data_IF_685256807767
#
_entry.id   IF_685256807767
#
_cell.length_a   1.000
_cell.length_b   1.000
_cell.length_c   1.000
_cell.angle_alpha   90.00
_cell.angle_beta   90.00
_cell.angle_gamma   90.00
#
_symmetry.space_group_name_H-M   'P 1'
#
loop_
_entity.id
_entity.type
_entity.pdbx_description
1 polymer ?
#
# COMPACT_ATOMS: atom_id res chain seq x y z
N UNK A 1 -7.12 -33.51 12.22
CA UNK A 1 -6.36 -32.20 11.54
C UNK A 1 -5.32 -32.29 12.64
N UNK A 2 -4.28 -31.85 12.58
CA UNK A 2 -2.71 -31.65 12.98
C UNK A 2 -3.06 -30.19 13.69
N UNK A 3 -3.30 -30.21 15.03
CA UNK A 3 -3.11 -29.15 16.25
C UNK A 3 -2.13 -28.22 16.00
N UNK A 4 -2.78 -26.91 15.72
CA UNK A 4 -1.28 -26.20 15.69
C UNK A 4 -0.65 -25.54 16.92
N UNK A 5 0.89 -25.97 16.66
CA UNK A 5 1.68 -26.11 17.53
C UNK A 5 2.12 -24.51 18.10
N UNK A 6 1.92 -24.44 19.74
CA UNK A 6 1.11 -23.57 20.36
C UNK A 6 2.33 -22.17 20.22
N UNK A 7 3.76 -22.77 19.84
CA UNK A 7 4.69 -21.93 19.32
C UNK A 7 5.16 -21.01 18.03
N UNK A 8 4.28 -21.77 16.99
CA UNK A 8 3.85 -20.87 16.02
C UNK A 8 2.52 -20.01 16.02
N UNK A 9 1.74 -20.53 16.84
CA UNK A 9 0.80 -19.36 17.39
C UNK A 9 1.48 -18.48 17.62
N UNK A 10 2.59 -18.22 18.69
CA UNK A 10 2.69 -17.40 19.61
C UNK A 10 3.66 -16.66 18.66
N UNK A 11 5.14 -17.39 18.04
CA UNK A 11 5.85 -16.68 16.71
C UNK A 11 4.66 -15.59 15.69
N UNK A 12 3.64 -16.34 15.35
CA UNK A 12 2.57 -15.29 14.29
C UNK A 12 1.71 -14.05 14.83
N UNK A 13 1.55 -14.48 16.23
CA UNK A 13 0.78 -13.13 16.98
C UNK A 13 2.14 -12.39 16.74
N UNK A 14 3.35 -12.77 17.62
CA UNK A 14 4.22 -11.69 17.85
C UNK A 14 4.58 -11.10 16.51
N UNK A 15 5.07 -11.48 15.15
CA UNK A 15 5.15 -10.82 14.07
C UNK A 15 3.77 -9.72 13.78
N UNK A 16 2.78 -10.71 14.05
CA UNK A 16 1.15 -9.74 14.03
C UNK A 16 1.72 -8.04 14.70
N UNK A 17 2.12 -8.49 15.85
CA UNK A 17 1.78 -7.18 16.66
C UNK A 17 3.13 -6.02 16.07
N UNK A 18 4.11 -6.80 15.98
CA UNK A 18 5.65 -6.21 15.53
C UNK A 18 5.01 -5.61 14.09
N UNK A 19 4.57 -6.12 12.97
CA UNK A 19 4.09 -5.27 12.13
C UNK A 19 3.38 -4.37 12.01
N UNK A 20 1.55 -4.62 12.45
CA UNK A 20 1.22 -3.18 13.13
C UNK A 20 1.93 -2.17 13.90
N UNK A 21 2.52 -2.68 15.24
CA UNK A 21 3.55 -1.84 15.60
C UNK A 21 4.38 -0.71 14.34
N UNK A 22 4.72 -1.41 14.00
CA UNK A 22 5.73 -0.30 12.26
C UNK A 22 4.87 0.30 11.61
N UNK A 23 3.35 0.06 10.98
CA UNK A 23 2.85 0.25 10.38
C UNK A 23 2.35 1.63 10.93
N UNK A 24 1.81 1.31 12.40
CA UNK A 24 1.50 3.15 13.25
C UNK A 24 2.59 4.14 13.40
N UNK A 25 3.69 3.29 13.69
CA UNK A 25 4.91 4.53 13.79
C UNK A 25 5.70 4.89 12.83
N UNK A 26 5.72 4.51 11.58
CA UNK A 26 6.22 4.77 10.68
C UNK A 26 5.56 5.59 10.23
N UNK A 27 5.71 7.16 9.69
CA UNK A 27 5.72 8.35 9.34
C UNK A 27 5.01 7.77 7.60
N UNK A 28 4.03 8.19 7.58
CA UNK A 28 3.49 8.42 6.32
C UNK A 28 4.01 8.63 5.10
N UNK A 29 4.07 7.45 3.86
CA UNK A 29 5.16 8.22 2.90
C UNK A 29 6.42 7.85 3.17
N UNK A 30 6.47 7.15 4.88
CA UNK A 30 8.13 7.03 4.61
C UNK A 30 8.51 5.57 4.13
N UNK A 31 7.76 4.27 4.13
CA UNK A 31 7.77 3.07 3.50
C UNK A 31 8.18 3.15 2.30
N UNK A 32 9.35 2.93 1.21
CA UNK A 32 9.59 3.25 -0.07
C UNK A 32 8.24 2.36 -1.07
N UNK A 33 7.35 1.78 -0.96
CA UNK A 33 6.24 1.41 -1.55
C UNK A 33 5.05 2.35 -1.42
N UNK A 34 4.80 2.73 -0.21
CA UNK A 34 3.85 3.15 0.25
C UNK A 34 3.28 3.97 -0.47
N UNK A 35 3.91 5.38 -1.36
CA UNK A 35 3.78 6.51 -2.33
C UNK A 35 3.50 5.83 -3.51
N UNK A 36 3.87 4.86 -4.25
CA UNK A 36 3.46 3.90 -5.02
C UNK A 36 1.92 3.52 -5.27
N UNK A 37 1.50 2.96 -4.40
CA UNK A 37 0.34 2.44 -3.69
C UNK A 37 -1.19 3.41 -3.65
N UNK A 38 -0.49 4.61 -3.00
CA UNK A 38 -1.19 5.25 -2.78
C UNK A 38 -1.38 5.92 -4.57
N UNK A 39 -0.57 6.20 -5.09
CA UNK A 39 -0.32 6.67 -6.50
C UNK A 39 -1.61 5.96 -7.60
N UNK A 40 -0.97 4.59 -7.32
CA UNK A 40 -1.80 3.53 -7.70
C UNK A 40 -3.91 4.03 -8.07
N UNK A 41 -3.97 3.83 -6.36
CA UNK A 41 -5.08 4.70 -5.92
C UNK A 41 -5.94 5.77 -6.59
N UNK A 42 -5.15 6.53 -6.46
CA UNK A 42 -5.34 7.76 -7.12
C UNK A 42 -5.56 7.99 -8.59
N UNK A 43 -4.98 7.13 -8.69
CA UNK A 43 -4.94 7.06 -10.72
C UNK A 43 -6.26 6.27 -11.07
N UNK A 44 -6.77 5.25 -10.19
CA UNK A 44 -7.93 4.57 -10.34
C UNK A 44 -9.30 5.53 -10.22
N UNK A 45 -9.14 6.94 -9.40
CA UNK A 45 -10.08 7.70 -8.96
C UNK A 45 -10.08 8.91 -9.73
N UNK A 46 -8.70 9.41 -10.29
CA UNK A 46 -8.87 10.19 -11.24
C UNK A 46 -8.96 9.91 -12.54
N UNK A 47 -8.10 8.65 -13.29
CA UNK A 47 -7.78 8.61 -14.32
C UNK A 47 -9.13 7.33 -14.89
N UNK A 48 -9.74 6.81 -13.89
CA UNK A 48 -11.19 5.45 -14.50
C UNK A 48 -10.31 4.72 -15.29
N UNK A 49 -9.57 4.40 -14.67
CA UNK A 49 -7.95 3.46 -15.93
C UNK A 49 -7.35 3.02 -15.12
N UNK A 50 -7.15 1.77 -15.81
CA UNK A 50 -5.93 0.90 -14.92
C UNK A 50 -4.53 1.01 -15.62
N UNK A 51 -3.76 2.04 -14.39
CA UNK A 51 -2.82 1.71 -14.59
C UNK A 51 -1.83 0.96 -15.55
N UNK A 52 -1.42 1.17 -16.39
CA UNK A 52 0.18 0.45 -17.45
C UNK A 52 1.27 0.42 -16.93
N UNK A 53 2.25 -0.43 -16.88
CA UNK A 53 3.21 0.29 -16.59
C UNK A 53 4.51 -0.64 -17.86
N UNK A 54 4.82 1.15 -18.04
CA UNK A 54 6.03 1.35 -18.95
C UNK A 54 7.25 1.60 -18.56
N UNK A 55 8.20 1.22 -20.02
CA UNK A 55 9.30 0.40 -19.56
C UNK A 55 10.15 1.80 -19.53
N UNK A 56 9.61 3.44 -19.68
CA UNK A 56 10.55 4.29 -19.76
C UNK A 56 9.96 5.02 -18.54
N UNK A 57 9.12 4.45 -17.61
CA UNK A 57 8.25 5.34 -16.80
C UNK A 57 8.95 5.06 -15.53
N UNK A 58 9.02 6.11 -13.79
CA UNK A 58 9.36 6.08 -13.02
C UNK A 58 8.75 4.17 -12.60
N UNK A 59 9.07 3.84 -11.40
CA UNK A 59 8.67 2.94 -10.65
C UNK A 59 7.54 2.53 -10.08
N UNK A 60 6.63 1.80 -10.90
CA UNK A 60 5.24 1.76 -10.56
C UNK A 60 4.59 -0.09 -9.51
N UNK A 61 3.62 0.39 -9.05
CA UNK A 61 2.93 -0.53 -9.15
C UNK A 61 1.96 -1.16 -9.50
N UNK A 62 1.97 -0.93 -11.14
CA UNK A 62 0.91 -1.52 -12.29
C UNK A 62 1.09 -2.56 -12.68
N UNK A 63 2.11 -3.25 -12.12
CA UNK A 63 2.26 -4.79 -12.46
C UNK A 63 1.19 -5.85 -11.66
N UNK A 64 0.87 -4.63 -10.53
CA UNK A 64 0.07 -5.63 -9.26
C UNK A 64 -1.23 -6.05 -9.71
N UNK A 65 -2.23 -6.87 -9.30
CA UNK A 65 -3.09 -7.20 -9.66
C UNK A 65 -4.22 -6.17 -8.91
N UNK A 66 -5.46 -5.64 -9.75
CA UNK A 66 -5.86 -4.25 -9.31
C UNK A 66 -7.11 -4.66 -8.06
N UNK A 67 -7.03 -5.61 -7.87
CA UNK A 67 -8.55 -6.44 -6.25
C UNK A 67 -7.82 -5.35 -5.16
N UNK A 68 -6.80 -5.13 -4.77
CA UNK A 68 -6.32 -4.44 -3.76
C UNK A 68 -7.00 -3.14 -3.48
N UNK A 69 -6.15 -2.33 -5.15
CA UNK A 69 -6.20 -1.22 -5.61
C UNK A 69 -7.51 -0.86 -5.60
N UNK A 70 -8.79 -1.90 -6.23
CA UNK A 70 -10.27 -0.99 -6.32
C UNK A 70 -10.91 -1.02 -5.07
N UNK A 71 -10.33 -2.62 -4.26
CA UNK A 71 -11.19 -2.05 -2.87
C UNK A 71 -10.69 -1.17 -2.21
N UNK A 72 -9.02 -0.56 -2.42
CA UNK A 72 -8.78 0.95 -1.46
C UNK A 72 -9.39 1.98 -2.45
N UNK A 73 -9.60 2.32 -3.48
CA UNK A 73 -10.78 3.25 -4.17
C UNK A 73 -11.95 3.37 -3.63
N UNK A 74 -12.42 2.30 -3.42
CA UNK A 74 -13.96 2.07 -3.02
C UNK A 74 -14.17 2.58 -1.74
N UNK A 75 -13.25 2.42 -0.81
CA UNK A 75 -13.11 2.61 0.47
C UNK A 75 -12.88 4.45 0.86
N UNK A 76 -11.96 5.03 -0.26
CA UNK A 76 -11.70 6.37 -0.04
C UNK A 76 -12.15 7.45 -1.11
N UNK A 77 -13.03 6.55 -1.82
CA UNK A 77 -13.55 7.55 -3.16
C UNK A 77 -14.45 8.62 -2.98
N UNK A 78 -14.96 9.26 -1.18
CA UNK A 78 -15.37 10.11 -0.82
C UNK A 78 -14.50 11.03 0.02
N UNK A 79 -13.14 10.65 0.30
CA UNK A 79 -12.25 11.06 1.05
C UNK A 79 -11.18 12.59 -0.24
N UNK A 80 -11.19 13.39 0.42
CA UNK A 80 -10.73 14.86 -0.34
C UNK A 80 -9.24 14.08 -0.53
N UNK A 81 -8.79 14.32 -1.82
CA UNK A 81 -7.77 13.93 -2.52
C UNK A 81 -6.69 15.74 -2.68
N UNK A 82 -5.66 16.10 -2.36
CA UNK A 82 -4.84 17.58 -2.31
C UNK A 82 -4.33 17.00 -3.67
N UNK A 83 -4.42 18.00 -4.06
CA UNK A 83 -4.35 18.30 -5.86
C UNK A 83 -2.39 17.82 -6.09
N UNK A 84 -1.47 18.55 -4.84
CA UNK A 84 -0.32 17.73 -4.76
C UNK A 84 0.12 16.59 -4.24
N UNK A 85 0.57 16.16 -5.21
CA UNK A 85 0.78 14.11 -4.34
C UNK A 85 2.32 14.98 -2.92
N UNK A 86 2.43 13.71 -2.28
CA UNK A 86 3.67 13.62 -1.37
C UNK A 86 4.21 14.22 -2.11
N UNK A 87 5.41 14.66 -1.15
CA UNK A 87 6.44 14.69 -1.46
C UNK A 87 7.51 13.29 -1.00
N UNK A 88 8.15 13.22 -1.61
CA UNK A 88 9.09 12.05 -2.03
C UNK A 88 10.45 12.23 -0.66
N UNK A 89 10.58 11.26 0.08
CA UNK A 89 11.10 11.22 1.21
C UNK A 89 12.91 10.97 0.55
N UNK A 90 13.63 12.35 1.04
CA UNK A 90 14.89 12.46 0.57
C UNK A 90 15.54 11.02 0.70
N UNK A 91 15.40 10.27 1.54
CA UNK A 91 16.56 9.30 2.57
C UNK A 91 16.39 7.97 1.46
N UNK A 92 15.66 8.61 0.07
CA UNK A 92 15.73 7.04 -0.81
C UNK A 92 16.77 7.33 -1.74
#
# INVERSE_FOLDING_TARGET
MKQPQRWAIALTVTVFVLATAVSLINPLFEAPDEHLHYRFVRDLLNEQQLPIQELDEPPSQSHQPPLYYALGALLVASVDDPETPPLNNPHW
#
